data_IF_838803990848
#
_entry.id   IF_838803990848
#
_cell.length_a   1.000
_cell.length_b   1.000
_cell.length_c   1.000
_cell.angle_alpha   90.00
_cell.angle_beta   90.00
_cell.angle_gamma   90.00
#
_symmetry.space_group_name_H-M   'P 1'
#
loop_
_entity.id
_entity.type
_entity.pdbx_description
1 polymer ?
#
# COMPACT_ATOMS: atom_id res chain seq x y z
N UNK A 1 -12.76 22.50 -0.09
CA UNK A 1 -11.93 22.08 0.09
C UNK A 1 -12.00 20.95 -0.72
N UNK A 2 -10.98 20.98 -2.07
CA UNK A 2 -11.34 19.63 -2.79
C UNK A 2 -9.82 18.62 -2.38
N UNK A 3 -10.70 17.97 -1.70
CA UNK A 3 -10.16 16.62 -1.44
C UNK A 3 -9.07 16.13 -2.79
N UNK A 4 -8.00 15.74 -2.06
CA UNK A 4 -7.18 15.49 -2.90
C UNK A 4 -7.30 13.82 -2.98
N UNK A 5 -7.89 13.80 -4.62
CA UNK A 5 -8.27 12.35 -5.40
C UNK A 5 -6.84 11.43 -5.52
N UNK A 6 -6.31 11.13 -4.31
CA UNK A 6 -4.98 10.07 -4.77
C UNK A 6 -5.28 8.87 -6.15
N UNK A 7 -5.15 9.36 -7.39
CA UNK A 7 -5.52 8.53 -8.03
C UNK A 7 -4.05 7.67 -8.60
N UNK A 8 -3.80 6.88 -8.82
CA UNK A 8 -3.50 5.52 -9.99
C UNK A 8 -3.84 5.33 -10.79
N UNK A 9 -2.93 4.41 -11.75
CA UNK A 9 -3.27 4.10 -13.05
C UNK A 9 -2.46 2.59 -12.81
N UNK A 10 -3.57 2.23 -13.49
CA UNK A 10 -2.79 0.62 -14.25
C UNK A 10 -3.74 0.01 -15.47
N UNK A 11 -2.65 -0.45 -16.26
CA UNK A 11 -3.16 -1.36 -17.43
C UNK A 11 -4.22 -2.67 -17.02
N UNK A 12 -5.31 -2.58 -17.46
CA UNK A 12 -6.17 -3.58 -17.70
C UNK A 12 -6.54 -3.97 -19.26
N UNK A 13 -6.41 -5.71 -19.36
CA UNK A 13 -6.78 -6.18 -20.59
C UNK A 13 -8.44 -5.83 -20.98
N UNK A 14 -8.51 -5.49 -22.24
CA UNK A 14 -10.06 -5.16 -22.46
C UNK A 14 -10.13 -5.75 -24.23
N UNK A 15 -11.02 -7.06 -24.17
CA UNK A 15 -10.76 -7.13 -25.72
C UNK A 15 -9.04 -7.88 -25.70
N UNK A 16 -8.93 -7.72 -26.93
CA UNK A 16 -7.59 -7.75 -27.69
C UNK A 16 -6.44 -6.91 -27.55
N UNK A 17 -6.65 -5.59 -26.44
CA UNK A 17 -5.83 -4.78 -26.15
C UNK A 17 -5.93 -4.58 -24.65
N UNK A 18 -4.83 -3.39 -24.46
CA UNK A 18 -5.31 -2.65 -22.78
C UNK A 18 -5.57 -1.29 -23.26
N UNK A 19 -6.27 -1.43 -21.81
CA UNK A 19 -6.74 0.61 -21.46
C UNK A 19 -5.96 1.16 -20.30
N UNK A 20 -5.42 2.01 -20.23
CA UNK A 20 -5.46 2.73 -19.00
C UNK A 20 -6.33 2.71 -17.98
N UNK A 21 -6.52 2.57 -16.67
CA UNK A 21 -7.67 2.14 -16.28
C UNK A 21 -6.93 3.42 -14.82
N UNK A 22 -7.60 4.57 -14.36
CA UNK A 22 -7.46 5.18 -13.06
C UNK A 22 -8.55 4.67 -11.84
N UNK A 23 -7.63 4.62 -10.91
CA UNK A 23 -8.08 3.89 -9.40
C UNK A 23 -8.07 5.27 -8.47
N UNK A 24 -8.65 5.09 -7.33
CA UNK A 24 -8.54 6.19 -6.09
C UNK A 24 -7.98 5.23 -5.03
N UNK A 25 -7.36 5.57 -3.91
CA UNK A 25 -6.86 5.02 -3.27
C UNK A 25 -8.36 5.27 -1.96
N UNK A 26 -8.59 3.67 -1.63
CA UNK A 26 -9.52 3.50 -0.69
C UNK A 26 -9.32 3.50 0.70
N UNK A 27 -9.58 3.53 1.78
CA UNK A 27 -9.56 4.06 3.30
C UNK A 27 -8.92 2.71 3.76
N UNK A 28 -8.86 1.26 3.47
CA UNK A 28 -8.11 0.27 3.58
C UNK A 28 -6.58 0.68 3.02
N UNK A 29 -6.73 1.31 1.58
CA UNK A 29 -5.38 1.28 0.74
C UNK A 29 -4.16 2.43 1.82
N UNK A 30 -5.41 3.51 2.52
CA UNK A 30 -4.57 4.74 3.26
C UNK A 30 -4.18 3.66 4.67
N UNK A 31 -4.93 2.99 5.14
CA UNK A 31 -4.56 2.36 5.97
C UNK A 31 -3.03 1.48 6.56
N UNK A 32 -2.72 0.94 5.07
CA UNK A 32 -1.75 0.07 4.99
C UNK A 32 -0.77 1.03 4.85
N UNK A 33 -0.66 2.39 3.92
CA UNK A 33 0.12 3.32 4.27
C UNK A 33 0.64 3.94 5.26
N UNK A 34 -0.58 4.08 5.69
CA UNK A 34 -0.57 4.92 7.47
C UNK A 34 0.38 4.59 8.62
N UNK A 35 -0.31 2.64 8.32
CA UNK A 35 0.57 1.90 9.66
C UNK A 35 2.08 1.75 9.15
N UNK A 36 2.24 1.65 7.94
CA UNK A 36 3.91 1.41 7.16
C UNK A 36 4.78 2.77 7.69
N UNK A 37 3.92 3.89 7.70
CA UNK A 37 4.99 5.40 8.21
C UNK A 37 5.20 5.61 9.40
N UNK A 38 3.66 5.05 10.11
CA UNK A 38 4.38 5.46 12.01
C UNK A 38 4.63 4.72 11.97
N UNK A 39 5.13 3.29 11.68
CA UNK A 39 5.81 2.39 12.36
C UNK A 39 7.39 2.65 11.90
N UNK A 40 7.70 3.29 10.58
CA UNK A 40 8.74 3.56 10.40
C UNK A 40 9.31 2.83 9.19
N UNK A 41 8.57 2.13 8.15
CA UNK A 41 8.88 0.96 7.49
C UNK A 41 9.29 1.88 6.54
N UNK A 42 10.52 2.11 6.21
CA UNK A 42 10.86 2.85 4.85
C UNK A 42 11.79 2.25 4.25
N UNK A 43 12.20 1.16 4.77
CA UNK A 43 13.59 0.81 3.13
C UNK A 43 13.32 -0.61 3.52
N UNK A 44 14.19 -1.07 2.74
CA UNK A 44 14.16 -2.44 2.16
C UNK A 44 14.51 -3.45 3.75
N UNK A 45 15.36 -3.04 4.18
CA UNK A 45 15.72 -3.55 6.02
C UNK A 45 14.69 -3.36 6.87
N UNK A 46 14.06 -2.46 7.19
CA UNK A 46 12.78 -1.89 7.58
C UNK A 46 11.60 -2.54 7.32
N UNK A 47 11.17 -3.35 7.14
CA UNK A 47 9.91 -3.71 5.92
C UNK A 47 9.25 -5.08 7.14
N UNK A 48 8.10 -5.05 7.21
CA UNK A 48 6.77 -6.17 8.00
C UNK A 48 6.43 -6.14 6.78
N UNK A 49 5.96 -8.02 7.93
CA UNK A 49 4.66 -8.68 7.49
C UNK A 49 3.35 -8.80 7.30
N UNK A 50 2.70 -9.47 6.53
CA UNK A 50 1.04 -9.48 6.83
C UNK A 50 0.96 -9.47 8.40
N UNK A 51 1.27 -10.51 8.98
CA UNK A 51 1.03 -10.82 10.64
C UNK A 51 1.18 -9.65 11.54
N UNK A 52 2.44 -8.96 11.24
CA UNK A 52 2.67 -7.77 12.31
C UNK A 52 1.82 -6.69 11.92
N UNK A 53 1.14 -6.49 10.41
CA UNK A 53 0.68 -5.26 10.23
C UNK A 53 -0.46 -5.55 10.55
N UNK A 54 -1.05 -6.68 10.69
CA UNK A 54 -2.38 -6.68 11.06
C UNK A 54 -2.66 -6.88 12.82
N UNK A 55 -1.26 -6.99 13.98
CA UNK A 55 -1.34 -7.26 14.81
C UNK A 55 -1.03 -5.19 15.05
N UNK A 56 -0.42 -4.56 14.76
CA UNK A 56 -0.50 -2.89 14.74
C UNK A 56 -1.77 -2.43 14.32
N UNK A 57 -3.11 -3.25 13.85
CA UNK A 57 -3.87 -2.80 13.80
C UNK A 57 -5.34 -3.56 14.09
N UNK A 58 -4.37 -4.11 15.45
CA UNK A 58 -5.72 -4.68 16.73
C UNK A 58 -6.73 -5.52 15.81
N UNK A 59 -5.96 -6.67 14.93
CA UNK A 59 -6.52 -7.30 14.43
C UNK A 59 -7.67 -7.33 13.58
N UNK A 60 -8.17 -5.73 13.39
CA UNK A 60 -9.42 -5.07 12.62
C UNK A 60 -9.45 -5.33 10.89
N UNK A 61 -7.85 -6.07 10.86
CA UNK A 61 -7.91 -6.18 8.90
C UNK A 61 -7.79 -7.62 8.91
N UNK A 62 -8.57 -7.72 7.44
CA UNK A 62 -8.91 -9.31 7.36
C UNK A 62 -7.18 -9.45 6.33
N UNK A 63 -7.23 -10.90 6.58
CA UNK A 63 -5.74 -11.39 6.36
C UNK A 63 -5.91 -11.51 4.37
N UNK A 64 -6.37 -11.96 3.90
CA UNK A 64 -6.79 -11.85 2.86
C UNK A 64 -6.89 -10.85 1.88
N UNK A 65 -7.78 -10.03 2.70
CA UNK A 65 -8.61 -8.52 2.23
C UNK A 65 -6.56 -7.52 2.08
N UNK A 66 -5.92 -7.69 2.98
CA UNK A 66 -4.99 -6.88 3.14
C UNK A 66 -3.57 -7.24 2.25
N UNK A 67 -3.37 -8.66 1.73
CA UNK A 67 -2.87 -9.36 1.16
C UNK A 67 -3.30 -8.79 -0.72
N UNK A 68 -4.39 -9.01 -1.10
CA UNK A 68 -5.07 -8.23 -2.52
C UNK A 68 -4.65 -6.52 -2.67
N UNK A 69 -4.99 -5.92 -1.25
CA UNK A 69 -4.40 -4.37 -1.43
C UNK A 69 -2.94 -4.34 -1.87
N UNK A 70 -1.88 -5.20 -0.52
CA UNK A 70 -0.61 -4.75 -0.83
C UNK A 70 -0.02 -5.03 -2.09
N UNK A 71 -0.50 -6.35 -2.61
CA UNK A 71 0.00 -6.78 -4.21
C UNK A 71 -0.54 -5.79 -5.21
N UNK A 72 -2.05 -5.06 -4.95
CA UNK A 72 -2.22 -3.55 -5.63
C UNK A 72 -1.18 -2.44 -5.37
N UNK A 73 -0.80 -2.45 -4.18
CA UNK A 73 -0.06 -0.89 -3.64
C UNK A 73 1.57 -1.13 -4.45
N UNK A 74 1.80 -2.47 -4.30
CA UNK A 74 3.20 -2.81 -4.73
C UNK A 74 3.23 -3.05 -6.56
N UNK A 75 2.28 -2.96 -7.24
CA UNK A 75 2.06 -2.71 -8.37
C UNK A 75 2.18 -1.28 -8.82
N UNK A 76 1.27 -0.65 -8.38
CA UNK A 76 1.37 0.84 -8.12
C UNK A 76 2.48 1.39 -7.53
N UNK A 77 3.24 1.23 -7.24
CA UNK A 77 5.00 1.61 -6.00
C UNK A 77 4.15 2.79 -5.20
N UNK A 78 3.36 2.36 -4.60
CA UNK A 78 3.20 2.85 -3.29
C UNK A 78 4.13 2.68 -2.35
N UNK A 79 4.08 1.13 -2.07
CA UNK A 79 5.12 0.45 -1.36
C UNK A 79 5.93 -0.78 -2.25
N UNK A 80 7.21 -1.44 -1.79
CA UNK A 80 8.02 -2.15 -1.94
C UNK A 80 7.55 -3.55 -1.40
N UNK A 81 9.06 -4.50 -1.48
CA UNK A 81 8.91 -6.36 -0.93
C UNK A 81 10.15 -5.89 -0.39
N UNK A 82 10.75 -6.01 1.07
CA UNK A 82 11.49 -5.84 1.47
C UNK A 82 12.20 -7.50 1.90
N UNK A 83 13.39 -7.50 2.43
CA UNK A 83 13.68 -9.06 2.88
C UNK A 83 12.58 -10.37 3.45
N UNK A 84 13.14 -11.27 2.86
CA UNK A 84 11.89 -12.41 3.17
C UNK A 84 12.21 -12.62 4.83
N UNK A 85 10.86 -12.44 5.55
CA UNK A 85 10.74 -13.26 6.99
C UNK A 85 10.67 -14.68 6.86
N UNK A 86 11.32 -15.43 6.74
CA UNK A 86 11.60 -16.91 6.41
C UNK A 86 10.55 -17.36 5.16
N UNK A 87 9.31 -17.59 5.40
CA UNK A 87 8.47 -17.98 4.25
C UNK A 87 7.35 -16.93 3.83
N UNK A 88 7.44 -15.65 4.48
CA UNK A 88 6.76 -14.44 4.33
C UNK A 88 7.08 -13.39 3.42
N UNK A 89 6.20 -12.70 2.50
CA UNK A 89 6.66 -11.66 2.34
C UNK A 89 6.71 -10.47 3.03
N UNK A 90 7.90 -9.67 3.32
CA UNK A 90 7.64 -8.42 3.77
C UNK A 90 7.45 -6.83 3.10
N UNK A 91 6.58 -5.82 3.87
CA UNK A 91 6.66 -4.40 2.87
C UNK A 91 6.92 -3.38 3.65
N UNK A 92 7.43 -2.11 2.62
CA UNK A 92 7.86 -1.35 3.20
C UNK A 92 7.16 -0.03 2.35
N UNK A 93 7.58 1.36 2.76
CA UNK A 93 6.83 2.58 1.78
C UNK A 93 8.01 3.04 1.04
N UNK A 94 7.94 3.25 -0.24
CA UNK A 94 8.33 4.12 -1.65
C UNK A 94 7.95 5.43 -1.22
N UNK A 95 8.40 6.54 -1.66
CA UNK A 95 8.60 7.90 -1.92
C UNK A 95 7.36 8.10 -2.12
N UNK A 96 6.62 7.66 -3.17
CA UNK A 96 5.35 8.01 -3.66
C UNK A 96 4.04 7.30 -2.20
N UNK A 97 4.18 6.55 -1.53
CA UNK A 97 3.27 6.44 -0.37
C UNK A 97 3.66 7.47 0.78
N UNK A 98 5.24 7.57 0.85
CA UNK A 98 5.10 8.94 1.92
C UNK A 98 4.27 9.45 1.88
N UNK A 99 4.79 10.69 0.71
CA UNK A 99 4.00 11.77 -0.02
C UNK A 99 2.07 11.94 0.18
N UNK A 100 1.85 10.91 -0.48
CA UNK A 100 0.40 10.73 -0.09
C UNK A 100 0.04 10.44 1.29
N UNK A 101 1.11 9.61 2.33
CA UNK A 101 0.17 10.31 3.55
C UNK A 101 0.72 11.36 4.41
N UNK A 102 1.47 12.33 3.91
CA UNK A 102 2.01 13.56 4.04
C UNK A 102 0.82 14.33 3.63
N UNK A 103 0.39 14.26 2.36
CA UNK A 103 -0.45 15.33 2.12
C UNK A 103 -1.89 15.18 2.52
N UNK A 104 -1.96 14.02 3.18
CA UNK A 104 -3.46 13.19 3.60
C UNK A 104 -3.62 14.15 5.41
N UNK A 105 -2.55 14.09 5.96
CA UNK A 105 -1.82 14.87 7.02
C UNK A 105 -2.07 16.64 6.93
N UNK A 106 -1.64 17.04 6.03
CA UNK A 106 -1.63 18.33 5.92
C UNK A 106 -3.39 18.85 5.09
N UNK A 107 -4.23 18.16 5.01
CA UNK A 107 -5.14 18.38 4.52
C UNK A 107 -6.23 18.75 5.51
#
# INVERSE_FOLDING_TARGET
MKGVIYVYEMKRRKGNGYVTQTYELNRLDYIILDTLYDGGFKDYYHAITIAEMLELNNGALKRMTVYKKLQKLVKAEYIGKGIIDDHSDTYYLLEKGIKTVEGGREA
#
